data_IF_652112098902
#
_entry.id   IF_652112098902
#
_cell.length_a   1.000
_cell.length_b   1.000
_cell.length_c   1.000
_cell.angle_alpha   90.00
_cell.angle_beta   90.00
_cell.angle_gamma   90.00
#
_symmetry.space_group_name_H-M   'P 1'
#
loop_
_entity.id
_entity.type
_entity.pdbx_description
1 polymer ?
#
# COMPACT_ATOMS: atom_id res chain seq x y z
N UNK A 1 26.18 -6.63 -7.57
CA UNK A 1 26.02 -4.65 -7.78
C UNK A 1 24.62 -4.48 -7.44
N UNK A 2 23.84 -4.81 -7.60
CA UNK A 2 22.18 -4.68 -7.44
C UNK A 2 22.05 -3.92 -5.90
N UNK A 3 22.31 -4.34 -4.62
CA UNK A 3 22.33 -4.19 -3.56
C UNK A 3 22.89 -2.31 -3.05
N UNK A 4 24.06 -2.34 -3.37
CA UNK A 4 24.75 -0.76 -3.53
C UNK A 4 23.67 0.52 -3.83
N UNK A 5 22.98 0.18 -4.96
CA UNK A 5 22.29 1.42 -5.67
C UNK A 5 21.37 1.54 -4.67
N UNK A 6 20.59 0.53 -4.05
CA UNK A 6 19.40 1.02 -3.42
C UNK A 6 19.86 1.62 -2.28
N UNK A 7 20.94 1.34 -1.63
CA UNK A 7 21.47 2.11 -0.31
C UNK A 7 21.90 3.39 -0.46
N UNK A 8 22.62 3.87 -1.89
CA UNK A 8 22.79 4.96 -1.98
C UNK A 8 21.62 5.85 -2.62
N UNK A 9 20.61 5.21 -2.98
CA UNK A 9 19.71 6.76 -3.27
C UNK A 9 18.68 6.68 -1.91
N UNK A 10 18.56 5.72 -0.72
CA UNK A 10 18.17 5.98 0.73
C UNK A 10 18.91 6.92 1.27
N UNK A 11 20.35 6.62 1.26
CA UNK A 11 21.20 7.57 1.43
C UNK A 11 21.13 9.40 1.15
N UNK A 12 20.76 9.06 -0.55
CA UNK A 12 20.78 10.34 -1.16
C UNK A 12 19.47 11.40 -0.47
N UNK A 13 18.76 10.76 -0.11
CA UNK A 13 17.09 11.29 -0.30
C UNK A 13 17.47 11.76 1.69
N UNK A 14 18.04 11.07 2.47
CA UNK A 14 18.05 11.73 4.10
C UNK A 14 18.68 13.00 3.95
N UNK A 15 19.37 13.84 3.41
CA UNK A 15 20.14 15.06 3.42
C UNK A 15 19.13 16.17 2.67
N UNK A 16 18.22 15.80 1.97
CA UNK A 16 17.19 16.28 1.56
C UNK A 16 16.43 16.49 2.35
N UNK A 17 16.04 15.60 3.27
CA UNK A 17 14.99 15.86 4.35
C UNK A 17 15.46 16.84 5.31
N UNK A 18 17.22 16.47 5.85
CA UNK A 18 17.49 17.09 6.82
C UNK A 18 17.67 18.86 6.44
N UNK A 19 17.99 19.38 5.65
CA UNK A 19 18.32 20.43 5.11
C UNK A 19 16.92 21.27 4.89
N UNK A 20 15.71 20.53 4.88
CA UNK A 20 14.13 20.73 5.19
C UNK A 20 14.00 21.87 6.12
N UNK A 21 14.49 21.35 7.20
CA UNK A 21 14.76 21.76 8.77
C UNK A 21 14.66 23.60 9.03
N UNK A 22 16.16 23.99 8.24
CA UNK A 22 16.12 25.08 8.92
C UNK A 22 15.08 26.61 8.49
N UNK A 23 13.86 26.78 7.85
CA UNK A 23 12.96 27.33 7.38
C UNK A 23 11.81 27.37 6.78
N UNK A 24 11.55 25.99 7.07
CA UNK A 24 10.30 25.28 6.93
C UNK A 24 8.92 24.94 7.63
N UNK A 25 9.00 25.61 8.87
CA UNK A 25 7.95 24.83 9.65
C UNK A 25 6.59 24.72 8.89
N UNK A 26 6.38 23.51 9.39
CA UNK A 26 4.49 23.10 9.05
C UNK A 26 4.70 22.82 7.35
N UNK A 27 5.69 22.70 7.33
CA UNK A 27 5.93 21.72 5.59
C UNK A 27 5.83 20.16 5.14
N UNK A 28 6.53 19.97 6.43
CA UNK A 28 6.33 18.05 6.31
C UNK A 28 5.68 17.83 7.29
N UNK A 29 5.18 16.71 6.58
CA UNK A 29 3.94 15.57 7.65
C UNK A 29 4.02 14.48 7.07
N UNK A 30 4.30 13.64 8.31
CA UNK A 30 4.40 12.22 8.75
C UNK A 30 3.10 12.08 8.98
N UNK A 31 2.62 10.49 8.42
CA UNK A 31 1.81 9.16 9.28
C UNK A 31 2.02 8.14 8.73
N UNK A 32 1.26 7.39 10.19
CA UNK A 32 0.70 6.18 9.81
C UNK A 32 -0.42 5.27 9.71
N UNK A 33 -0.72 5.26 8.66
CA UNK A 33 -2.00 4.38 8.72
C UNK A 33 -2.25 2.99 8.20
N UNK A 34 -4.00 2.78 8.79
CA UNK A 34 -4.06 0.92 8.42
C UNK A 34 -5.25 1.38 7.37
N UNK A 35 -5.31 0.74 6.41
CA UNK A 35 -6.37 0.39 5.50
C UNK A 35 -7.09 -0.96 5.33
N UNK A 36 -8.37 -1.11 4.93
CA UNK A 36 -8.60 -2.37 4.96
C UNK A 36 -7.74 -3.31 3.96
N UNK A 37 -9.25 -4.20 3.25
CA UNK A 37 -7.95 -5.78 2.77
C UNK A 37 -6.82 -5.42 1.69
N UNK A 38 -5.71 -6.33 1.42
CA UNK A 38 -5.19 -6.35 0.62
C UNK A 38 -6.11 -6.27 -1.09
N UNK A 39 -5.40 -5.69 -1.74
CA UNK A 39 -6.12 -5.46 -2.97
C UNK A 39 -6.73 -6.98 -3.64
N UNK A 40 -5.53 -7.79 -3.34
CA UNK A 40 -5.89 -9.53 -3.63
C UNK A 40 -7.24 -10.27 -3.25
N UNK A 41 -7.57 -9.05 -2.52
CA UNK A 41 -9.06 -10.01 -1.33
C UNK A 41 -9.86 -9.40 -2.72
N UNK A 42 -9.61 -8.32 -3.50
CA UNK A 42 -11.21 -7.20 -3.74
C UNK A 42 -11.01 -7.95 -4.89
N UNK A 43 -10.12 -8.23 -5.73
CA UNK A 43 -9.88 -8.43 -7.62
C UNK A 43 -9.19 -10.38 -7.69
N UNK A 44 -9.46 -10.65 -6.29
CA UNK A 44 -8.98 -12.13 -6.67
C UNK A 44 -7.85 -12.25 -7.26
N UNK A 45 -6.85 -13.21 -7.43
CA UNK A 45 -5.48 -13.75 -7.85
C UNK A 45 -6.25 -13.59 -9.45
N UNK A 46 -6.42 -12.93 -10.07
CA UNK A 46 -6.96 -12.26 -11.74
C UNK A 46 -6.03 -13.04 -12.30
N UNK A 47 -4.84 -13.23 -12.21
CA UNK A 47 -4.07 -14.27 -13.55
C UNK A 47 -4.69 -15.75 -13.24
N UNK A 48 -5.30 -16.05 -11.96
CA UNK A 48 -5.34 -17.55 -12.30
C UNK A 48 -7.37 -17.86 -13.28
N UNK A 49 -7.65 -16.76 -12.97
CA UNK A 49 -9.17 -16.46 -14.07
C UNK A 49 -9.10 -16.25 -15.32
N UNK A 50 -7.40 -15.68 -15.74
CA UNK A 50 -7.43 -15.83 -16.77
C UNK A 50 -6.97 -16.65 -18.39
N UNK A 51 -6.22 -17.54 -16.96
CA UNK A 51 -5.42 -18.38 -17.91
C UNK A 51 -6.17 -19.26 -18.24
N UNK A 52 -7.59 -20.14 -17.55
CA UNK A 52 -7.99 -21.20 -17.52
C UNK A 52 -9.55 -21.33 -18.28
N UNK A 53 -9.25 -21.69 -19.36
CA UNK A 53 -10.29 -22.10 -19.94
C UNK A 53 -11.52 -23.36 -19.84
N UNK A 54 -10.92 -23.97 -19.17
CA UNK A 54 -10.74 -25.38 -18.51
C UNK A 54 -11.55 -25.44 -17.15
N UNK A 55 -12.36 -26.60 -17.48
CA UNK A 55 -13.29 -27.30 -16.57
C UNK A 55 -12.83 -27.63 -15.01
N UNK A 56 -11.34 -27.05 -14.66
CA UNK A 56 -10.33 -27.19 -13.65
C UNK A 56 -11.07 -26.11 -12.85
N UNK A 57 -11.30 -24.75 -13.57
CA UNK A 57 -11.74 -24.22 -12.85
C UNK A 57 -12.85 -23.86 -11.79
N UNK A 58 -13.63 -24.91 -12.10
CA UNK A 58 -14.85 -25.16 -11.22
C UNK A 58 -14.67 -26.17 -10.62
N UNK A 59 -13.79 -26.87 -10.50
CA UNK A 59 -13.37 -28.10 -9.82
C UNK A 59 -11.55 -28.03 -9.10
N UNK A 60 -11.11 -26.16 -8.88
CA UNK A 60 -9.87 -26.11 -8.52
C UNK A 60 -10.01 -26.35 -7.00
N UNK A 61 -8.20 -26.16 -6.44
CA UNK A 61 -8.22 -26.39 -5.28
C UNK A 61 -9.31 -25.36 -4.41
N UNK A 62 -9.56 -25.69 -3.02
CA UNK A 62 -10.82 -25.22 -2.41
C UNK A 62 -9.71 -24.16 -1.16
N UNK A 63 -9.62 -23.21 -0.99
CA UNK A 63 -9.50 -22.11 -0.46
C UNK A 63 -10.48 -22.23 0.91
N UNK A 64 -9.26 -22.66 2.22
CA UNK A 64 -9.39 -22.59 3.72
C UNK A 64 -9.05 -22.07 4.87
N UNK A 65 -8.87 -21.25 5.65
CA UNK A 65 -7.98 -20.65 6.25
C UNK A 65 -7.30 -19.44 6.00
N UNK A 66 -8.20 -18.58 5.22
CA UNK A 66 -7.65 -17.29 4.68
C UNK A 66 -7.19 -16.36 5.78
N UNK A 67 -5.68 -16.04 5.67
CA UNK A 67 -5.57 -14.72 7.10
C UNK A 67 -5.18 -13.66 6.25
N UNK A 68 -5.80 -12.59 6.40
CA UNK A 68 -5.45 -11.57 5.99
C UNK A 68 -4.74 -10.55 6.67
N UNK A 69 -3.71 -9.64 7.09
CA UNK A 69 -3.58 -8.28 7.54
C UNK A 69 -3.73 -6.94 6.84
N UNK A 70 -4.26 -6.07 7.68
CA UNK A 70 -4.61 -5.01 6.85
C UNK A 70 -3.52 -4.44 6.04
N UNK A 71 -3.65 -3.55 5.04
CA UNK A 71 -2.46 -2.70 4.67
C UNK A 71 -2.10 -1.98 5.84
N UNK A 72 -0.68 -1.59 6.12
CA UNK A 72 -0.01 -0.77 6.82
C UNK A 72 0.77 -0.09 6.36
N UNK A 73 0.81 1.19 6.43
CA UNK A 73 1.74 2.07 5.71
C UNK A 73 1.78 3.23 6.38
N UNK A 74 2.97 3.75 6.03
CA UNK A 74 3.64 5.04 6.73
C UNK A 74 3.84 6.01 5.31
N UNK A 75 3.48 7.50 5.42
CA UNK A 75 3.47 8.88 4.23
C UNK A 75 3.95 9.68 5.02
N UNK A 76 5.11 10.12 4.15
CA UNK A 76 6.07 11.61 4.78
C UNK A 76 5.42 12.37 3.44
N UNK A 77 5.07 13.38 3.60
CA UNK A 77 4.69 14.55 2.67
C UNK A 77 5.44 15.92 2.91
N UNK A 78 5.47 16.31 1.49
CA UNK A 78 6.09 17.63 1.82
C UNK A 78 5.24 18.65 0.75
N UNK A 79 4.73 19.71 1.91
CA UNK A 79 3.73 20.81 0.61
C UNK A 79 4.46 21.66 0.11
N UNK A 80 4.91 21.56 -1.17
CA UNK A 80 5.53 22.23 -2.28
C UNK A 80 4.68 24.03 -2.71
N UNK A 81 3.14 23.60 -2.39
CA UNK A 81 2.61 24.71 -2.16
C UNK A 81 1.25 24.89 -0.92
N UNK A 82 0.69 25.71 -0.78
CA UNK A 82 -0.76 25.80 0.20
C UNK A 82 -1.32 24.68 0.22
N UNK A 83 -2.08 24.26 -1.43
CA UNK A 83 -3.27 23.36 -1.87
C UNK A 83 -2.11 21.86 -2.63
N UNK A 84 -0.92 21.88 -2.58
CA UNK A 84 0.06 20.98 -3.20
C UNK A 84 1.23 20.16 -2.74
N UNK A 85 1.12 19.15 -2.65
CA UNK A 85 1.88 18.14 -2.02
C UNK A 85 2.43 17.17 -2.46
N UNK A 86 3.67 16.64 -2.43
CA UNK A 86 4.36 15.58 -2.86
C UNK A 86 4.65 14.76 -1.70
N UNK A 87 4.61 13.38 -1.75
CA UNK A 87 5.02 12.11 -0.92
C UNK A 87 5.65 11.28 -1.20
N UNK A 88 6.02 10.39 -0.30
CA UNK A 88 6.25 8.75 -0.70
C UNK A 88 5.82 7.97 0.70
N UNK A 89 5.01 7.15 0.03
CA UNK A 89 4.21 6.34 0.58
C UNK A 89 5.44 5.10 0.67
N UNK A 90 5.22 4.14 2.07
CA UNK A 90 5.65 2.90 2.38
C UNK A 90 4.43 1.87 2.52
N UNK A 91 3.88 0.80 1.88
CA UNK A 91 2.74 -0.26 2.28
C UNK A 91 3.24 -1.60 2.72
N UNK A 92 2.70 -1.69 3.27
CA UNK A 92 3.31 -3.55 3.85
C UNK A 92 1.67 -4.07 4.02
N UNK A 93 1.64 -5.47 3.75
CA UNK A 93 0.42 -6.67 3.97
C UNK A 93 1.23 -8.03 3.26
N UNK A 94 0.31 -8.77 4.15
CA UNK A 94 0.19 -10.01 4.38
C UNK A 94 -0.91 -10.82 3.73
N UNK A 95 -0.87 -11.99 3.22
CA UNK A 95 -1.78 -12.63 2.71
C UNK A 95 -1.39 -14.41 2.88
N UNK A 96 -2.22 -14.89 3.21
CA UNK A 96 -1.92 -16.46 3.58
C UNK A 96 -3.34 -17.61 3.30
N UNK A 97 -2.87 -18.35 2.80
CA UNK A 97 -4.58 -19.26 2.75
C UNK A 97 -4.05 -20.64 2.74
N UNK A 98 -4.91 -21.85 2.80
CA UNK A 98 -4.82 -23.10 2.88
C UNK A 98 -5.18 -23.40 1.04
N UNK A 99 -5.07 -24.47 0.82
CA UNK A 99 -5.43 -25.42 -0.56
C UNK A 99 -5.84 -26.46 -0.32
N UNK A 100 -7.01 -27.21 -0.49
CA UNK A 100 -7.75 -28.81 -0.29
C UNK A 100 -8.26 -29.03 -1.04
N UNK A 101 -7.71 -30.62 -1.95
CA UNK A 101 -8.39 -31.01 -2.83
C UNK A 101 -10.05 -31.06 -2.46
N UNK A 102 -10.87 -30.31 -3.57
CA UNK A 102 -12.49 -30.69 -3.81
C UNK A 102 -13.05 -31.88 -3.37
N UNK A 103 -12.26 -33.28 -3.67
CA UNK A 103 -12.92 -34.19 -3.78
C UNK A 103 -12.76 -35.13 -2.86
N UNK A 104 -11.35 -35.21 -2.09
CA UNK A 104 -10.87 -35.78 -1.04
C UNK A 104 -10.67 -35.29 -0.12
N UNK A 105 -10.96 -33.91 0.42
CA UNK A 105 -10.05 -33.13 1.64
C UNK A 105 -9.00 -33.27 1.64
N UNK A 106 -8.38 -33.51 1.47
CA UNK A 106 -6.80 -33.64 1.51
C UNK A 106 -6.09 -32.58 1.42
N UNK A 107 -5.23 -32.03 2.19
CA UNK A 107 -4.51 -30.76 2.13
C UNK A 107 -3.54 -31.18 1.22
N UNK A 108 -3.33 -29.84 0.37
CA UNK A 108 -2.42 -29.86 -0.74
C UNK A 108 -1.16 -28.87 -0.95
N UNK A 109 -1.42 -27.66 -0.17
CA UNK A 109 -0.31 -27.21 0.59
C UNK A 109 -0.71 -25.60 1.07
N UNK A 110 0.60 -24.83 1.38
CA UNK A 110 -0.31 -23.57 2.30
C UNK A 110 0.56 -22.50 0.98
N UNK A 111 -0.33 -21.43 0.44
CA UNK A 111 -0.12 -19.88 -0.04
C UNK A 111 0.66 -18.88 1.06
N UNK A 112 1.50 -18.19 1.10
CA UNK A 112 1.78 -17.74 1.67
C UNK A 112 2.43 -16.08 0.87
N UNK A 113 2.13 -14.97 1.19
CA UNK A 113 2.87 -14.06 0.38
C UNK A 113 3.00 -12.64 1.22
N UNK A 114 3.96 -12.01 1.10
CA UNK A 114 4.03 -10.69 1.74
C UNK A 114 4.12 -9.29 0.49
N UNK A 115 3.55 -8.65 0.68
CA UNK A 115 3.53 -7.59 -0.07
C UNK A 115 4.37 -6.13 0.32
N UNK A 116 5.39 -5.79 -0.30
CA UNK A 116 5.73 -4.41 0.06
C UNK A 116 5.53 -3.14 -0.93
N UNK A 117 5.23 -2.35 -0.46
CA UNK A 117 5.13 -1.24 -1.89
C UNK A 117 5.68 -0.25 -1.33
N UNK A 118 6.97 0.44 -2.70
CA UNK A 118 7.20 2.02 -2.34
C UNK A 118 6.53 3.09 -3.59
N UNK A 119 5.72 4.10 -3.24
CA UNK A 119 5.26 4.63 -3.92
C UNK A 119 5.50 6.44 -3.92
N UNK A 120 5.73 6.83 -4.33
CA UNK A 120 5.69 8.57 -4.38
C UNK A 120 4.55 8.88 -5.20
N UNK A 121 3.59 9.99 -4.69
CA UNK A 121 2.96 10.57 -5.09
C UNK A 121 2.76 11.69 -5.00
N UNK A 122 1.00 12.48 -5.06
CA UNK A 122 0.92 13.87 -5.18
C UNK A 122 -0.37 14.06 -4.53
N UNK A 123 -0.82 15.04 -3.89
CA UNK A 123 -2.10 15.68 -3.50
C UNK A 123 -2.06 16.74 -3.38
N UNK A 124 -3.17 16.74 -3.90
CA UNK A 124 -4.14 18.22 -4.13
C UNK A 124 -4.93 18.17 -3.00
N UNK A 125 -5.21 19.48 -2.48
CA UNK A 125 -5.88 20.22 -1.21
C UNK A 125 -6.69 21.06 -1.30
N UNK A 126 -7.92 20.59 -2.00
CA UNK A 126 -9.05 21.88 -2.53
C UNK A 126 -10.14 22.34 -1.22
N UNK A 127 -10.00 21.96 -0.18
CA UNK A 127 -10.63 22.82 1.07
C UNK A 127 -9.74 22.60 2.04
N UNK A 128 -9.09 23.79 2.76
CA UNK A 128 -8.20 23.53 3.76
C UNK A 128 -8.73 25.19 4.64
N UNK A 129 -8.88 24.50 5.62
CA UNK A 129 -9.53 25.21 6.94
C UNK A 129 -8.02 25.07 8.27
N UNK A 130 -8.24 25.30 9.24
CA UNK A 130 -7.42 25.36 10.64
C UNK A 130 -7.07 23.92 10.92
N UNK A 131 -8.55 23.33 11.22
CA UNK A 131 -8.63 21.82 11.46
C UNK A 131 -9.16 20.89 10.75
N UNK A 132 -9.76 21.53 9.48
CA UNK A 132 -10.13 20.31 8.47
C UNK A 132 -9.52 20.53 7.41
N UNK A 133 -9.20 19.28 6.40
CA UNK A 133 -9.28 19.77 5.02
C UNK A 133 -9.22 18.41 4.20
N UNK A 134 -10.08 18.50 3.27
CA UNK A 134 -10.21 18.08 1.98
C UNK A 134 -9.29 17.86 0.55
N UNK A 135 -8.86 16.67 0.48
CA UNK A 135 -7.97 16.40 -0.08
C UNK A 135 -8.31 15.36 -1.08
N UNK A 136 -7.70 15.42 -3.04
CA UNK A 136 -7.22 13.81 -3.40
C UNK A 136 -6.12 13.69 -3.93
N UNK A 137 -5.58 12.75 -4.35
CA UNK A 137 -4.38 12.41 -4.49
C UNK A 137 -4.17 11.06 -5.64
N UNK A 138 -2.81 10.91 -5.97
CA UNK A 138 -2.44 9.69 -6.98
C UNK A 138 -1.50 9.43 -5.98
N UNK A 139 -0.82 8.03 -6.37
CA UNK A 139 0.60 7.48 -6.36
C UNK A 139 0.87 6.23 -7.15
N UNK A 140 2.42 6.37 -7.34
CA UNK A 140 2.75 4.96 -8.27
C UNK A 140 3.63 4.87 -8.22
N UNK A 141 4.41 3.80 -8.33
CA UNK A 141 5.38 2.97 -7.66
C UNK A 141 5.40 1.92 -8.03
N UNK A 142 6.11 0.65 -7.41
CA UNK A 142 6.62 -0.70 -7.11
C UNK A 142 6.10 -1.25 -6.14
N UNK A 143 5.36 -2.57 -6.51
CA UNK A 143 5.77 -3.74 -5.17
C UNK A 143 6.46 -4.74 -5.21
N UNK A 144 7.10 -5.26 -4.08
CA UNK A 144 7.56 -6.31 -4.05
C UNK A 144 6.74 -7.07 -2.91
N UNK A 145 6.47 -8.68 -4.32
CA UNK A 145 6.00 -9.37 -3.59
C UNK A 145 6.92 -10.89 -3.35
N UNK A 146 6.60 -11.73 -1.97
CA UNK A 146 7.92 -12.50 -1.89
C UNK A 146 7.00 -13.62 -1.20
N UNK A 147 7.21 -14.75 -0.92
CA UNK A 147 6.39 -15.92 -0.36
C UNK A 147 6.51 -17.06 -0.80
N UNK A 148 6.02 -18.18 -0.56
CA UNK A 148 5.93 -19.38 -0.44
C UNK A 148 4.18 -19.94 -1.22
N UNK A 149 4.34 -20.57 -2.63
CA UNK A 149 3.15 -21.36 -2.99
C UNK A 149 3.53 -23.10 -3.16
N UNK A 150 3.18 -23.82 -1.46
CA UNK A 150 3.67 -25.15 -1.51
C UNK A 150 4.86 -24.57 -1.30
N UNK A 151 5.86 -25.84 -2.34
CA UNK A 151 7.35 -25.63 -2.05
C UNK A 151 8.19 -24.91 -2.54
N UNK A 152 7.42 -23.88 -4.02
CA UNK A 152 7.94 -23.22 -4.38
C UNK A 152 8.07 -21.93 -4.11
N UNK A 153 9.39 -20.57 -4.03
CA UNK A 153 9.42 -19.45 -3.61
C UNK A 153 8.68 -18.74 -4.64
N UNK A 154 7.96 -17.71 -4.54
CA UNK A 154 7.23 -16.70 -5.18
C UNK A 154 8.32 -15.75 -5.03
N UNK A 155 9.05 -14.84 -5.87
CA UNK A 155 9.47 -13.46 -6.08
C UNK A 155 8.83 -12.69 -6.82
N UNK A 156 8.36 -11.75 -7.38
CA UNK A 156 7.69 -10.78 -8.25
C UNK A 156 7.97 -9.47 -8.03
N UNK A 157 7.75 -8.66 -8.73
CA UNK A 157 7.76 -6.97 -8.99
C UNK A 157 7.30 -6.39 -9.71
N UNK A 158 5.85 -5.87 -9.35
CA UNK A 158 4.67 -5.62 -9.59
C UNK A 158 4.60 -3.70 -9.93
N UNK A 159 3.75 -3.04 -10.88
CA UNK A 159 3.46 -2.11 -10.87
C UNK A 159 2.64 -1.28 -9.47
N UNK A 160 2.79 -0.70 -8.79
CA UNK A 160 1.97 -0.18 -7.55
C UNK A 160 1.33 1.33 -7.78
N UNK A 161 0.22 1.22 -7.78
CA UNK A 161 -1.05 2.57 -8.29
C UNK A 161 -1.74 2.45 -7.58
N UNK A 162 -2.00 3.85 -6.75
CA UNK A 162 -3.08 4.19 -5.91
C UNK A 162 -4.00 5.28 -6.14
N UNK A 163 -4.94 5.69 -5.83
CA UNK A 163 -5.87 6.76 -6.26
C UNK A 163 -6.91 7.15 -4.76
N UNK A 164 -6.38 8.31 -4.44
CA UNK A 164 -7.70 8.69 -3.45
C UNK A 164 -8.13 9.94 -3.82
N UNK A 165 -9.86 9.27 -4.24
CA UNK A 165 -10.64 10.06 -5.04
C UNK A 165 -11.05 11.30 -4.13
N UNK A 166 -11.42 11.12 -2.72
CA UNK A 166 -11.54 11.91 -1.60
C UNK A 166 -10.72 11.53 -0.38
N UNK A 167 -10.46 12.16 0.40
CA UNK A 167 -9.82 12.08 1.91
C UNK A 167 -9.45 13.15 2.46
N UNK A 168 -10.11 12.70 3.69
CA UNK A 168 -10.50 14.14 4.90
C UNK A 168 -9.28 13.89 6.37
N UNK A 169 -8.83 15.21 6.61
CA UNK A 169 -8.06 15.27 7.95
C UNK A 169 -8.38 16.07 8.90
N UNK A 170 -8.24 15.96 9.83
CA UNK A 170 -8.90 16.47 10.80
C UNK A 170 -7.67 16.65 11.82
N UNK A 171 -7.50 17.62 12.35
CA UNK A 171 -6.66 17.92 13.44
C UNK A 171 -5.17 19.23 13.13
N UNK A 172 -4.64 19.76 13.90
CA UNK A 172 -3.73 20.68 13.44
C UNK A 172 -2.44 20.40 13.60
N UNK A 173 -1.55 20.17 14.39
CA UNK A 173 -0.20 19.79 14.53
C UNK A 173 -0.27 17.93 14.63
N UNK A 174 -1.09 17.29 15.55
CA UNK A 174 -1.71 16.24 15.17
C UNK A 174 -2.65 15.79 14.51
N UNK A 175 -2.93 14.98 13.91
CA UNK A 175 -3.73 14.81 13.14
C UNK A 175 -4.32 13.52 12.43
N UNK A 176 -5.85 13.33 12.50
CA UNK A 176 -6.33 12.34 11.86
C UNK A 176 -6.66 12.16 10.65
N UNK A 177 -6.19 11.10 9.94
CA UNK A 177 -6.71 10.96 8.23
C UNK A 177 -7.83 9.88 8.39
N UNK A 178 -8.69 9.84 7.46
CA UNK A 178 -9.62 9.37 6.80
C UNK A 178 -9.55 9.73 5.20
N UNK A 179 -8.99 8.30 4.53
CA UNK A 179 -9.10 8.47 3.05
C UNK A 179 -10.25 7.52 2.07
N UNK A 180 -10.84 7.50 1.42
CA UNK A 180 -10.86 6.41 0.50
C UNK A 180 -10.13 6.08 -0.83
N UNK A 181 -9.59 5.02 -0.84
CA UNK A 181 -8.68 4.41 -1.56
C UNK A 181 -9.31 3.79 -2.51
N UNK A 182 -8.39 3.45 -3.79
CA UNK A 182 -8.34 2.92 -4.91
C UNK A 182 -7.18 2.28 -5.46
N UNK A 183 -7.36 0.82 -5.69
CA UNK A 183 -5.56 0.60 -6.26
C UNK A 183 -5.08 -0.93 -6.30
N UNK A 184 -4.09 -1.38 -6.78
CA UNK A 184 -3.88 -2.37 -6.64
C UNK A 184 -2.97 -3.25 -5.54
N UNK A 185 -2.52 -2.36 -4.73
CA UNK A 185 -1.98 -2.23 -3.58
C UNK A 185 -3.23 -2.13 -2.42
N UNK A 186 -4.18 -1.63 -1.92
CA UNK A 186 -5.15 -1.63 -1.01
C UNK A 186 -6.22 -0.87 -1.72
N UNK A 187 -7.65 -1.43 -0.93
CA UNK A 187 -8.93 -0.74 -1.68
C UNK A 187 -9.55 -0.71 -0.58
N UNK A 188 -10.67 0.22 -0.53
CA UNK A 188 -11.48 0.36 0.35
C UNK A 188 -11.26 2.14 1.08
N UNK A 189 -11.15 1.88 2.62
CA UNK A 189 -11.02 2.93 3.22
C UNK A 189 -9.64 2.80 4.22
N UNK A 190 -8.92 3.99 4.52
CA UNK A 190 -7.91 3.72 5.28
C UNK A 190 -8.07 5.17 6.06
N UNK A 191 -7.72 4.57 7.88
CA UNK A 191 -7.37 5.45 8.73
C UNK A 191 -5.88 5.63 9.14
N UNK A 192 -5.37 6.75 9.25
CA UNK A 192 -4.30 7.44 10.09
C UNK A 192 -4.54 8.11 11.09
N UNK A 193 -3.05 8.34 11.65
CA UNK A 193 -2.83 9.65 12.39
C UNK A 193 -1.16 10.08 11.76
N UNK A 194 -1.11 11.44 12.32
CA UNK A 194 0.15 12.48 11.45
C UNK A 194 0.14 13.26 12.31
N UNK A 195 1.50 13.69 11.89
CA UNK A 195 2.22 14.77 12.66
C UNK A 195 2.83 15.76 11.67
N UNK A 196 2.79 17.45 11.71
CA UNK A 196 2.86 17.92 11.03
C UNK A 196 4.25 18.75 12.27
N UNK A 197 5.56 18.94 11.53
CA UNK A 197 6.42 19.74 12.03
C UNK A 197 6.66 20.81 11.61
#
# INVERSE_FOLDING_TARGET
>A
MKKSFFLAFLLATVPFMLQAQQGWKGKLELSANISGAPSDLAFGDADYYIGSSDLASIYGPQERNATYTPVLSIMGEYKLKKNFSIGLEAAYSHSGKDYFDPFTDAFIGTFSKHTFALMPGVKYRYLLKRFFSLHSGISAGAALQFGKDGSESIFDVMPAVQVIPIGMRVGDKIYATFDYYLGNVALGVRFGIGYRF
#
